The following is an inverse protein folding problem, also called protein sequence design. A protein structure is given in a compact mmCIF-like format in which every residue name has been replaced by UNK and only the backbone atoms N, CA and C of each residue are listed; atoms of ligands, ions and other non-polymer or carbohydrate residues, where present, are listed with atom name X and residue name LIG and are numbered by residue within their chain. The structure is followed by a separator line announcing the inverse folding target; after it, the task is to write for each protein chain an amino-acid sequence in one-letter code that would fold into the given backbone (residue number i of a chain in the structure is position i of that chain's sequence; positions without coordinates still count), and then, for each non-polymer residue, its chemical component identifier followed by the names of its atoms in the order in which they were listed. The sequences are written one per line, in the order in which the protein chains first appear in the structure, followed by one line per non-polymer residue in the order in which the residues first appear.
data_IF_067560179962
#
_entry.id   IF_067560179962
#
_cell.length_a   1.000
_cell.length_b   1.000
_cell.length_c   1.000
_cell.angle_alpha   90.00
_cell.angle_beta   90.00
_cell.angle_gamma   90.00
#
_symmetry.space_group_name_H-M   'P 1'
#
loop_
_entity.id
_entity.type
_entity.pdbx_description
1 polymer ?
#
# COMPACT_ATOMS: atom_id res chain seq x y z
N UNK A 1 -32.35 10.50 41.00
CA UNK A 1 -31.31 9.98 40.99
C UNK A 1 -31.09 8.66 41.38
N UNK A 2 -30.05 7.68 41.36
CA UNK A 2 -29.97 6.52 41.51
C UNK A 2 -29.31 6.20 43.05
N UNK A 3 -30.03 5.08 44.11
CA UNK A 3 -29.23 5.03 44.94
C UNK A 3 -27.67 4.54 44.75
N UNK A 4 -27.02 5.47 46.29
CA UNK A 4 -25.54 4.81 46.41
C UNK A 4 -25.41 3.49 46.55
N UNK A 5 -24.25 2.49 46.26
CA UNK A 5 -24.55 1.29 46.13
C UNK A 5 -24.57 0.30 47.76
N UNK A 6 -25.37 -0.42 47.90
CA UNK A 6 -25.63 -1.17 48.97
C UNK A 6 -25.31 -2.57 49.19
N UNK A 7 -24.87 -2.92 47.88
CA UNK A 7 -24.67 -4.43 47.52
C UNK A 7 -25.64 -5.19 46.71
N UNK A 8 -26.85 -4.50 47.27
CA UNK A 8 -28.27 -5.30 46.90
C UNK A 8 -28.81 -4.51 45.21
N UNK A 9 -28.37 -3.07 45.25
CA UNK A 9 -28.83 -2.56 44.24
C UNK A 9 -28.51 -2.75 42.95
N UNK A 10 -29.33 -3.11 41.89
CA UNK A 10 -29.00 -3.33 40.63
C UNK A 10 -28.41 -2.40 39.88
N UNK A 11 -28.70 -1.03 40.16
CA UNK A 11 -28.20 0.60 39.73
C UNK A 11 -28.13 1.07 40.71
N UNK A 12 -26.34 1.67 40.36
CA UNK A 12 -26.25 3.07 41.45
C UNK A 12 -25.91 4.06 40.68
N UNK A 13 -25.54 5.10 41.85
CA UNK A 13 -25.38 6.27 41.11
C UNK A 13 -24.75 6.88 40.02
N UNK A 14 -23.87 6.04 39.66
CA UNK A 14 -22.86 6.10 38.88
C UNK A 14 -23.13 5.46 37.24
N UNK A 15 -24.44 4.88 37.73
CA UNK A 15 -24.63 3.95 36.02
C UNK A 15 -25.72 4.82 35.65
N UNK A 16 -25.25 4.96 34.35
CA UNK A 16 -26.63 5.27 33.53
C UNK A 16 -27.61 4.09 32.85
N UNK A 17 -29.05 4.10 33.39
CA UNK A 17 -30.17 3.40 33.03
C UNK A 17 -30.28 3.03 31.97
N UNK A 18 -30.32 1.57 31.28
CA UNK A 18 -30.37 1.94 29.90
C UNK A 18 -29.45 2.10 29.09
N UNK A 19 -28.12 2.27 29.55
CA UNK A 19 -26.91 2.31 28.19
C UNK A 19 -26.46 1.04 28.19
N UNK A 20 -26.25 0.18 27.35
CA UNK A 20 -25.95 -1.28 26.29
C UNK A 20 -24.89 -0.70 25.83
N UNK A 21 -24.38 0.62 25.74
CA UNK A 21 -22.73 0.51 25.20
C UNK A 21 -21.69 0.03 24.88
N UNK A 22 -20.72 0.22 24.34
CA UNK A 22 -20.01 -0.62 24.03
C UNK A 22 -18.87 -0.31 25.33
N UNK A 23 -18.17 -1.35 25.75
CA UNK A 23 -17.27 -1.85 26.69
C UNK A 23 -15.89 -2.27 26.16
N UNK A 24 -14.82 -0.87 25.89
CA UNK A 24 -13.66 -1.89 26.14
C UNK A 24 -12.83 -3.02 25.83
N UNK A 25 -12.65 -3.29 25.83
CA UNK A 25 -11.77 -4.52 25.64
C UNK A 25 -12.77 -6.01 26.48
N UNK A 26 -14.12 -5.35 26.35
CA UNK A 26 -15.34 -6.58 27.23
C UNK A 26 -15.13 -7.77 26.04
N UNK A 27 -15.00 -7.70 24.95
CA UNK A 27 -15.27 -8.73 23.48
C UNK A 27 -14.02 -9.81 23.87
N UNK A 28 -13.49 -9.62 24.50
CA UNK A 28 -11.67 -10.45 24.78
C UNK A 28 -12.28 -10.90 26.42
N UNK A 29 -13.42 -10.98 26.94
CA UNK A 29 -13.65 -11.14 28.48
C UNK A 29 -14.64 -12.06 28.42
N UNK A 30 -14.78 -13.45 29.21
CA UNK A 30 -15.88 -14.23 29.34
C UNK A 30 -15.83 -15.33 30.62
N UNK A 31 -16.41 -15.61 31.05
CA UNK A 31 -16.76 -16.82 32.33
C UNK A 31 -17.00 -15.79 33.51
N UNK A 32 -17.22 -14.54 33.53
CA UNK A 32 -17.98 -13.84 34.24
C UNK A 32 -18.82 -13.05 34.40
N UNK A 33 -19.35 -13.00 35.64
CA UNK A 33 -20.63 -11.62 35.53
C UNK A 33 -20.46 -10.53 34.55
N UNK A 34 -21.50 -9.73 33.75
CA UNK A 34 -21.29 -8.32 33.24
C UNK A 34 -20.40 -7.77 33.82
N UNK A 35 -21.02 -7.25 35.17
CA UNK A 35 -20.23 -6.06 36.06
C UNK A 35 -19.22 -6.40 36.23
N UNK A 36 -18.65 -8.10 36.49
CA UNK A 36 -17.33 -8.07 37.08
C UNK A 36 -16.40 -7.61 36.22
N UNK A 37 -16.93 -8.31 35.24
CA UNK A 37 -16.27 -8.27 33.98
C UNK A 37 -15.93 -6.60 33.22
N UNK A 38 -17.14 -5.65 33.25
CA UNK A 38 -17.07 -4.61 33.27
C UNK A 38 -16.14 -3.57 34.17
N UNK A 39 -16.27 -3.77 35.18
CA UNK A 39 -15.44 -3.94 36.14
C UNK A 39 -13.80 -3.53 36.19
N UNK A 40 -13.68 -4.93 35.61
CA UNK A 40 -12.14 -5.29 35.53
C UNK A 40 -11.48 -4.56 33.96
N UNK A 41 -12.64 -4.45 32.68
CA UNK A 41 -12.12 -3.88 31.59
C UNK A 41 -11.76 -2.30 32.24
N UNK A 42 -12.56 -1.83 32.65
CA UNK A 42 -12.36 -0.08 33.08
C UNK A 42 -10.95 -0.10 33.53
N UNK A 43 -10.95 -0.84 34.60
CA UNK A 43 -9.55 -1.11 35.54
C UNK A 43 -8.43 -0.74 34.87
N UNK A 44 -8.57 -2.44 33.34
CA UNK A 44 -7.53 -2.44 32.31
C UNK A 44 -7.10 -1.24 31.39
N UNK A 45 -8.23 -0.67 31.14
CA UNK A 45 -8.29 0.69 30.49
C UNK A 45 -7.42 1.74 31.14
N UNK A 46 -7.93 1.99 32.44
CA UNK A 46 -7.33 3.22 33.06
C UNK A 46 -5.94 2.94 33.33
N UNK A 47 -5.42 1.62 33.54
CA UNK A 47 -3.92 1.17 33.79
C UNK A 47 -3.09 1.58 32.46
N UNK A 48 -3.71 0.92 31.11
CA UNK A 48 -3.15 1.28 30.10
C UNK A 48 -2.86 2.26 29.52
N UNK A 49 -3.87 3.41 29.92
CA UNK A 49 -3.85 4.69 29.51
C UNK A 49 -2.91 5.67 30.80
N UNK A 50 -2.80 5.08 31.86
CA UNK A 50 -1.42 5.40 32.57
C UNK A 50 -0.51 4.90 32.47
N UNK A 51 0.06 3.86 31.50
CA UNK A 51 1.27 3.25 31.55
C UNK A 51 1.50 3.69 30.10
N UNK A 52 0.96 4.60 29.20
CA UNK A 52 0.94 5.15 27.82
C UNK A 52 1.59 6.59 28.21
N UNK A 53 0.79 7.04 29.16
CA UNK A 53 1.14 8.60 29.17
C UNK A 53 2.40 8.88 30.21
N UNK A 54 2.96 7.66 30.66
CA UNK A 54 4.58 7.38 31.38
C UNK A 54 5.43 7.20 30.79
N UNK A 55 4.99 6.45 29.82
CA UNK A 55 6.02 6.07 28.43
C UNK A 55 6.37 7.32 27.75
N UNK A 56 5.31 8.00 27.20
CA UNK A 56 5.25 9.15 26.54
C UNK A 56 6.25 10.40 27.10
N UNK A 57 6.15 10.46 28.48
CA UNK A 57 6.60 11.34 29.35
C UNK A 57 7.92 11.09 29.46
N UNK A 58 8.12 9.71 29.99
CA UNK A 58 9.78 9.68 29.90
C UNK A 58 10.61 9.51 28.53
N UNK A 59 9.74 9.22 27.25
CA UNK A 59 10.06 9.70 25.51
C UNK A 59 10.85 11.55 25.64
N UNK A 60 9.87 11.85 26.39
CA UNK A 60 9.36 13.46 25.79
C UNK A 60 10.77 13.68 27.08
N UNK A 61 11.18 13.26 28.30
CA UNK A 61 12.14 13.88 28.80
C UNK A 61 13.54 13.20 28.10
N UNK A 62 13.52 12.39 27.64
CA UNK A 62 14.99 11.64 26.76
C UNK A 62 14.84 12.45 25.70
N UNK A 63 13.89 13.27 24.88
CA UNK A 63 13.89 13.15 23.29
C UNK A 63 14.13 14.86 24.04
N UNK A 64 13.74 15.48 24.87
CA UNK A 64 14.19 17.19 25.48
C UNK A 64 15.31 17.29 25.58
N UNK A 65 16.19 15.98 26.62
CA UNK A 65 18.22 16.14 26.08
C UNK A 65 18.73 16.23 24.67
N UNK A 66 18.23 16.14 23.67
CA UNK A 66 18.80 15.96 22.57
C UNK A 66 18.00 17.30 21.71
N UNK A 67 19.45 18.28 21.21
CA UNK A 67 18.85 18.95 20.61
C UNK A 67 18.19 19.13 19.21
N UNK A 68 17.31 19.70 18.92
CA UNK A 68 16.68 19.63 17.33
C UNK A 68 17.74 19.09 16.61
N UNK A 69 17.29 17.72 16.45
CA UNK A 69 17.64 17.45 15.23
C UNK A 69 17.07 17.90 13.38
N UNK A 70 18.36 18.34 12.51
CA UNK A 70 17.85 19.04 11.20
C UNK A 70 17.66 17.83 10.00
N UNK A 71 16.58 17.23 9.14
CA UNK A 71 16.94 16.65 8.32
C UNK A 71 17.69 16.53 7.28
N UNK A 72 18.97 15.60 6.94
CA UNK A 72 19.49 15.77 6.29
C UNK A 72 19.53 14.83 5.57
N UNK A 73 18.46 15.57 4.65
CA UNK A 73 17.67 14.81 2.62
C UNK A 73 18.20 15.23 2.39
N UNK A 74 19.57 16.39 2.19
CA UNK A 74 20.18 16.44 0.74
C UNK A 74 21.57 16.00 0.71
N UNK A 75 22.34 15.65 1.71
CA UNK A 75 23.83 15.00 1.79
C UNK A 75 24.03 13.49 0.74
N UNK A 76 24.64 13.97 0.05
CA UNK A 76 24.53 12.92 -0.82
C UNK A 76 25.34 11.72 -0.47
N UNK A 77 26.49 12.11 0.72
CA UNK A 77 27.38 10.89 0.96
C UNK A 77 26.20 9.88 2.12
N UNK A 78 25.54 10.51 2.65
CA UNK A 78 24.30 10.37 3.31
C UNK A 78 23.32 9.24 2.69
N UNK A 79 22.99 9.69 1.59
CA UNK A 79 22.02 9.36 0.90
C UNK A 79 22.32 8.22 0.30
N UNK A 80 24.07 8.15 -0.50
CA UNK A 80 24.82 7.08 -1.10
C UNK A 80 24.63 6.02 0.16
N UNK A 81 25.15 5.63 1.31
CA UNK A 81 25.39 5.30 2.48
C UNK A 81 23.94 4.79 2.63
N UNK A 82 22.77 5.05 2.80
CA UNK A 82 21.75 4.72 3.06
C UNK A 82 21.60 3.61 2.06
N UNK A 83 21.58 3.79 0.50
CA UNK A 83 21.56 2.97 -0.15
C UNK A 83 22.00 1.54 -0.54
N UNK A 84 23.73 1.48 -0.09
CA UNK A 84 24.65 1.10 0.09
C UNK A 84 23.97 0.08 1.53
N UNK A 85 23.31 0.34 1.89
CA UNK A 85 23.15 -0.11 3.50
C UNK A 85 21.96 -1.41 3.00
N UNK A 86 20.97 -0.33 2.40
CA UNK A 86 19.35 -0.65 2.43
C UNK A 86 19.56 -2.16 1.14
N UNK A 87 20.54 -1.87 -0.12
CA UNK A 87 21.46 -2.98 -1.21
C UNK A 87 21.83 -3.82 -0.45
N UNK A 88 22.85 -4.11 0.51
CA UNK A 88 23.20 -5.27 1.49
C UNK A 88 22.49 -5.79 2.18
N UNK A 89 21.61 -5.22 2.97
CA UNK A 89 20.26 -5.47 4.02
C UNK A 89 19.33 -6.26 3.13
N UNK A 90 18.83 -6.11 1.76
CA UNK A 90 18.30 -6.96 1.28
C UNK A 90 19.24 -8.49 0.64
N UNK A 91 20.74 -8.47 0.18
CA UNK A 91 21.46 -9.38 0.22
C UNK A 91 21.88 -9.88 1.06
N UNK A 92 22.08 -9.71 2.33
CA UNK A 92 22.23 -10.46 3.56
C UNK A 92 20.75 -11.28 3.57
N UNK A 93 19.53 -11.01 3.54
CA UNK A 93 18.28 -11.14 3.72
C UNK A 93 17.86 -12.07 2.72
N UNK A 94 18.36 -12.36 1.71
CA UNK A 94 18.45 -12.80 0.25
C UNK A 94 18.38 -14.43 0.74
N UNK A 95 19.43 -14.78 1.56
CA UNK A 95 19.30 -16.46 2.20
C UNK A 95 18.02 -16.71 3.28
N UNK A 96 17.74 -15.57 4.18
CA UNK A 96 16.11 -16.24 4.90
C UNK A 96 15.30 -16.11 4.44
N UNK A 97 14.69 -15.61 3.19
CA UNK A 97 13.67 -15.39 2.29
C UNK A 97 14.30 -16.01 1.35
N UNK A 98 13.74 -17.25 0.93
CA UNK A 98 14.15 -18.03 -0.02
C UNK A 98 12.89 -17.87 -1.14
N UNK A 99 13.13 -17.16 -2.63
CA UNK A 99 12.41 -16.76 -3.11
C UNK A 99 11.26 -17.50 -3.72
N UNK A 100 10.22 -17.11 -2.95
CA UNK A 100 9.11 -18.35 -2.92
C UNK A 100 8.94 -18.60 -4.13
N UNK A 101 8.86 -19.79 -4.11
CA UNK A 101 8.74 -20.56 -5.55
C UNK A 101 7.01 -19.88 -6.03
N UNK A 102 6.90 -20.00 -7.08
CA UNK A 102 5.30 -19.20 -7.61
C UNK A 102 4.56 -20.64 -7.92
N UNK A 103 4.60 -21.63 -6.82
CA UNK A 103 4.28 -22.32 -6.47
C UNK A 103 3.87 -23.06 -5.17
N UNK A 104 4.36 -21.98 -4.44
CA UNK A 104 3.95 -21.84 -2.79
C UNK A 104 2.67 -21.35 -3.13
N UNK A 105 1.82 -21.93 -2.44
CA UNK A 105 0.49 -21.32 -2.05
C UNK A 105 0.27 -20.06 -1.54
N UNK A 106 -0.37 -19.58 -2.69
CA UNK A 106 -0.35 -17.85 -1.97
C UNK A 106 -1.21 -17.79 -0.35
N UNK A 107 -0.88 -16.71 0.56
CA UNK A 107 -1.57 -16.14 1.61
C UNK A 107 -2.86 -17.25 1.59
N UNK A 108 -2.74 -17.56 2.89
CA UNK A 108 -4.12 -18.56 3.11
C UNK A 108 -5.06 -17.39 3.06
N UNK A 109 -5.94 -17.75 2.46
CA UNK A 109 -7.62 -17.17 2.17
C UNK A 109 -7.12 -16.41 0.81
N UNK A 110 -6.53 -16.47 0.16
CA UNK A 110 -6.05 -15.75 -1.22
C UNK A 110 -6.82 -16.75 -2.59
N UNK A 111 -8.60 -16.12 -2.84
CA UNK A 111 -9.07 -16.23 -3.62
C UNK A 111 -8.64 -15.48 -5.14
N UNK A 112 -7.61 -15.22 -5.27
CA UNK A 112 -7.59 -14.45 -6.37
C UNK A 112 -6.87 -15.04 -7.73
N UNK A 113 -6.94 -14.21 -8.82
CA UNK A 113 -7.06 -14.97 -10.33
C UNK A 113 -5.79 -16.19 -10.21
N UNK A 114 -6.37 -17.68 -10.68
CA UNK A 114 -5.14 -18.23 -11.35
C UNK A 114 -4.91 -18.46 -12.80
N UNK A 115 -4.34 -18.36 -13.45
CA UNK A 115 -3.81 -18.30 -15.15
C UNK A 115 -3.85 -19.45 -14.84
N UNK A 116 -5.03 -19.96 -16.54
CA UNK A 116 -5.31 -21.10 -17.03
C UNK A 116 -6.27 -22.20 -15.87
N UNK A 117 -6.29 -21.92 -14.92
CA UNK A 117 -7.67 -22.47 -13.99
C UNK A 117 -8.74 -22.70 -14.42
N UNK A 118 -9.71 -21.55 -14.29
CA UNK A 118 -11.28 -21.67 -15.01
C UNK A 118 -11.22 -21.77 -16.70
N UNK A 119 -10.21 -21.40 -17.44
CA UNK A 119 -10.04 -21.06 -18.75
C UNK A 119 -9.59 -22.31 -19.20
N UNK A 120 -8.94 -23.69 -18.63
CA UNK A 120 -8.26 -25.16 -19.80
C UNK A 120 -9.18 -26.03 -18.05
N UNK A 121 -8.82 -27.40 -19.03
CA UNK A 121 -8.71 -28.65 -18.02
C UNK A 121 -8.46 -28.88 -16.98
N UNK A 122 -6.98 -27.99 -16.57
CA UNK A 122 -6.26 -27.84 -15.42
C UNK A 122 -7.21 -27.56 -14.30
N UNK A 123 -8.19 -26.67 -14.29
CA UNK A 123 -8.80 -26.87 -13.12
C UNK A 123 -10.07 -27.25 -13.15
N UNK A 124 -10.59 -27.95 -14.01
CA UNK A 124 -11.73 -29.30 -13.63
C UNK A 124 -11.54 -30.39 -12.74
N UNK A 125 -12.59 -30.41 -12.22
CA UNK A 125 -12.52 -31.71 -10.99
C UNK A 125 -11.27 -32.38 -10.13
N UNK A 126 -10.50 -30.88 -10.04
CA UNK A 126 -9.74 -31.12 -9.54
C UNK A 126 -9.70 -30.04 -7.71
N UNK A 127 -9.15 -30.89 -6.82
CA UNK A 127 -9.07 -29.91 -5.83
C UNK A 127 -8.38 -28.39 -6.20
N UNK A 128 -8.34 -27.65 -5.57
CA UNK A 128 -8.05 -26.25 -5.85
C UNK A 128 -6.23 -26.00 -6.00
N UNK A 129 -5.45 -26.73 -4.75
CA UNK A 129 -3.76 -26.83 -5.04
C UNK A 129 -3.94 -27.30 -5.84
N UNK A 130 -4.26 -28.46 -6.59
CA UNK A 130 -3.67 -29.56 -7.53
C UNK A 130 -3.78 -28.73 -8.55
N UNK A 131 -4.98 -27.71 -8.80
CA UNK A 131 -6.02 -27.53 -10.19
C UNK A 131 -4.79 -25.90 -10.26
N UNK A 132 -4.47 -24.88 -9.20
CA UNK A 132 -3.58 -24.06 -9.23
C UNK A 132 -1.95 -24.50 -9.23
N UNK A 133 -1.53 -25.62 -8.85
CA UNK A 133 -0.45 -26.02 -8.88
C UNK A 133 -0.23 -26.25 -10.75
N UNK A 134 -0.78 -27.04 -11.23
CA UNK A 134 -1.03 -27.69 -12.49
C UNK A 134 -1.63 -26.31 -13.52
N UNK A 135 -1.84 -25.61 -13.11
CA UNK A 135 -2.26 -24.72 -14.38
C UNK A 135 -1.15 -23.17 -14.26
N UNK A 136 -0.49 -23.45 -13.36
CA UNK A 136 0.66 -22.19 -13.15
C UNK A 136 1.50 -22.26 -13.49
N UNK A 137 1.97 -24.12 -13.62
CA UNK A 137 2.95 -25.07 -14.68
C UNK A 137 2.67 -24.99 -15.89
N UNK A 138 1.23 -24.99 -16.34
CA UNK A 138 1.40 -25.38 -17.96
C UNK A 138 1.74 -23.22 -18.42
N UNK A 139 0.87 -22.60 -17.41
CA UNK A 139 1.21 -21.05 -17.78
C UNK A 139 2.51 -20.57 -17.88
N UNK A 140 3.83 -21.24 -16.79
CA UNK A 140 5.09 -20.93 -17.12
C UNK A 140 5.61 -22.08 -17.97
N UNK A 141 5.19 -22.95 -18.64
CA UNK A 141 5.64 -23.69 -19.49
C UNK A 141 5.69 -22.81 -21.00
N UNK A 142 4.42 -22.04 -21.17
CA UNK A 142 3.57 -21.07 -22.27
C UNK A 142 4.68 -19.87 -22.10
N UNK A 143 4.71 -19.17 -21.16
CA UNK A 143 5.68 -18.47 -20.89
C UNK A 143 7.04 -18.25 -21.33
N UNK A 144 7.28 -19.49 -21.00
CA UNK A 144 9.01 -19.73 -20.95
C UNK A 144 9.98 -18.96 -21.29
N UNK A 145 9.85 -18.76 -23.09
CA UNK A 145 11.02 -17.77 -24.12
C UNK A 145 10.27 -15.85 -23.02
N UNK A 146 9.65 -15.77 -22.39
CA UNK A 146 9.38 -14.37 -21.49
C UNK A 146 10.60 -14.66 -20.26
N UNK A 147 10.08 -16.08 -19.80
CA UNK A 147 10.83 -15.97 -18.67
C UNK A 147 12.65 -15.97 -18.66
N UNK A 148 12.86 -16.96 -19.85
CA UNK A 148 14.37 -17.01 -20.46
C UNK A 148 14.92 -15.05 -20.98
N UNK A 149 14.31 -14.80 -21.05
CA UNK A 149 14.76 -13.16 -21.99
C UNK A 149 14.80 -12.21 -20.36
N UNK A 150 14.26 -12.61 -19.62
CA UNK A 150 13.91 -11.89 -17.97
C UNK A 150 15.89 -12.74 -17.31
N UNK A 151 15.62 -13.38 -17.59
CA UNK A 151 16.78 -13.85 -17.24
C UNK A 151 18.40 -13.92 -17.98
N UNK A 152 18.40 -13.01 -19.01
CA UNK A 152 19.37 -12.74 -19.94
C UNK A 152 20.05 -11.09 -18.41
N UNK A 153 21.10 -11.07 -18.29
CA UNK A 153 21.78 -10.09 -17.93
C UNK A 153 21.54 -9.08 -18.57
N UNK A 154 21.00 -8.01 -19.04
CA UNK A 154 20.47 -6.29 -19.20
C UNK A 154 21.57 -5.93 -19.48
N UNK A 155 22.15 -5.74 -20.90
CA UNK A 155 23.01 -5.42 -20.71
C UNK A 155 23.66 -4.20 -20.31
N UNK A 156 24.82 -4.14 -19.76
CA UNK A 156 25.03 -2.27 -19.30
C UNK A 156 24.63 -1.64 -20.05
N UNK A 157 23.64 -0.40 -19.73
CA UNK A 157 23.59 0.74 -20.68
C UNK A 157 25.05 1.31 -20.53
N UNK A 158 25.54 1.70 -22.83
CA UNK A 158 26.53 2.32 -22.50
C UNK A 158 26.47 3.52 -22.40
N UNK A 159 26.87 4.01 -21.26
CA UNK A 159 26.99 5.58 -20.79
C UNK A 159 28.03 6.38 -21.33
N UNK A 160 29.08 5.90 -22.58
CA UNK A 160 29.33 7.05 -23.70
C UNK A 160 28.58 8.01 -24.37
N UNK A 161 29.18 8.93 -23.81
CA UNK A 161 28.34 10.43 -24.21
C UNK A 161 28.56 10.52 -26.00
N UNK A 162 27.43 10.18 -26.75
CA UNK A 162 27.61 10.69 -27.61
C UNK A 162 27.29 11.83 -28.28
N UNK A 163 28.25 12.45 -29.15
CA UNK A 163 28.03 14.04 -29.68
C UNK A 163 26.80 14.21 -29.91
N UNK A 164 25.80 15.35 -29.41
CA UNK A 164 24.17 15.60 -29.88
C UNK A 164 24.67 16.22 -31.17
N UNK A 165 24.37 15.54 -32.23
CA UNK A 165 23.76 16.23 -33.83
C UNK A 165 21.80 16.01 -33.30
N UNK A 166 21.49 16.93 -33.54
CA UNK A 166 20.48 17.93 -33.64
C UNK A 166 19.21 17.36 -34.39
N UNK A 167 18.83 16.21 -33.54
CA UNK A 167 17.60 15.89 -34.52
C UNK A 167 16.50 15.08 -33.22
N UNK A 168 15.34 16.27 -33.10
CA UNK A 168 14.22 16.18 -31.84
C UNK A 168 14.26 14.87 -32.44
N UNK A 169 14.51 14.23 -31.21
CA UNK A 169 14.44 12.68 -30.64
C UNK A 169 12.90 12.48 -30.55
N UNK A 170 12.12 12.31 -31.35
CA UNK A 170 11.03 11.83 -30.85
C UNK A 170 11.00 9.94 -30.37
N UNK A 171 10.68 9.85 -28.78
CA UNK A 171 10.67 8.94 -28.35
C UNK A 171 10.56 7.74 -28.84
N UNK A 172 10.65 6.79 -29.46
CA UNK A 172 10.07 5.40 -29.77
C UNK A 172 9.44 4.94 -28.26
N UNK A 173 7.66 4.54 -28.71
CA UNK A 173 6.75 4.31 -28.59
C UNK A 173 6.82 3.42 -27.15
N UNK A 174 8.26 2.70 -27.20
CA UNK A 174 8.24 1.38 -26.24
C UNK A 174 9.41 1.52 -25.35
N UNK A 175 9.53 2.70 -24.42
CA UNK A 175 9.82 3.19 -23.90
C UNK A 175 9.49 2.81 -22.23
N UNK A 176 9.60 1.46 -21.97
CA UNK A 176 8.76 0.93 -20.56
C UNK A 176 9.90 1.63 -19.68
N UNK A 177 9.62 3.13 -18.73
CA UNK A 177 10.82 3.41 -17.56
C UNK A 177 10.13 3.21 -16.87
N UNK A 178 10.56 2.85 -15.71
CA UNK A 178 10.75 1.86 -14.30
C UNK A 178 9.46 3.15 -12.96
N UNK A 179 8.94 4.17 -13.88
CA UNK A 179 8.14 4.92 -13.16
C UNK A 179 6.84 4.49 -13.08
N UNK A 180 6.29 4.49 -11.87
CA UNK A 180 5.19 4.19 -11.57
C UNK A 180 3.90 5.04 -12.19
N UNK A 181 4.42 6.15 -13.22
CA UNK A 181 3.81 7.00 -13.66
C UNK A 181 3.88 6.88 -15.26
N UNK A 182 3.28 6.48 -16.18
CA UNK A 182 3.34 5.71 -17.48
C UNK A 182 2.56 7.34 -18.09
N UNK A 183 3.39 7.91 -19.15
CA UNK A 183 1.82 8.70 -20.14
C UNK A 183 0.98 7.90 -20.81
N UNK A 184 0.70 6.58 -20.63
CA UNK A 184 -0.29 5.90 -21.26
C UNK A 184 -1.65 5.91 -20.33
N UNK A 185 -1.59 6.62 -18.97
CA UNK A 185 -2.74 6.70 -18.51
C UNK A 185 -2.58 6.00 -16.76
N UNK A 186 -3.79 5.79 -16.15
CA UNK A 186 -3.81 5.69 -14.83
C UNK A 186 -3.31 4.27 -14.45
N UNK A 187 -2.88 3.91 -13.33
CA UNK A 187 -2.72 2.13 -13.30
C UNK A 187 -3.69 0.89 -13.43
N UNK A 188 -3.92 0.43 -14.31
CA UNK A 188 -4.91 -0.59 -14.41
C UNK A 188 -5.26 -0.75 -12.74
N UNK A 189 -6.56 -1.25 -12.67
CA UNK A 189 -7.55 -1.85 -11.62
C UNK A 189 -7.30 -0.54 -10.50
N UNK A 190 -7.09 1.10 -10.64
CA UNK A 190 -7.03 2.10 -10.29
C UNK A 190 -8.51 2.46 -9.70
N UNK A 191 -9.71 2.11 -8.64
CA UNK A 191 -11.16 2.36 -8.55
C UNK A 191 -11.13 3.71 -7.68
N UNK A 192 -10.21 4.58 -7.35
CA UNK A 192 -10.27 5.87 -6.95
C UNK A 192 -11.07 7.16 -7.42
N UNK A 193 -10.75 8.02 -6.97
CA UNK A 193 -11.74 9.23 -7.21
C UNK A 193 -10.95 10.02 -8.51
N UNK A 194 -11.37 9.65 -9.57
CA UNK A 194 -11.25 10.28 -10.70
C UNK A 194 -11.98 12.05 -10.54
N UNK A 195 -11.28 13.22 -11.11
CA UNK A 195 -11.73 14.90 -11.21
C UNK A 195 -12.60 14.94 -12.43
N UNK A 196 -13.63 15.30 -12.29
CA UNK A 196 -14.56 15.36 -13.26
C UNK A 196 -15.61 13.92 -14.37
N UNK A 197 -14.77 12.66 -13.74
CA UNK A 197 -15.58 11.80 -13.88
C UNK A 197 -17.02 11.59 -14.53
N UNK A 198 -17.80 12.38 -13.25
CA UNK A 198 -18.91 12.34 -13.22
C UNK A 198 -20.17 13.05 -14.10
N UNK A 199 -19.21 13.75 -14.88
CA UNK A 199 -19.69 14.48 -15.82
C UNK A 199 -19.66 14.26 -17.13
N UNK A 200 -18.75 12.28 -17.32
CA UNK A 200 -19.02 11.79 -18.23
C UNK A 200 -19.69 10.56 -18.47
N UNK A 201 -20.40 10.54 -19.35
CA UNK A 201 -21.57 9.28 -19.24
C UNK A 201 -21.34 8.63 -20.88
N UNK A 202 -21.63 7.45 -20.67
CA UNK A 202 -21.57 6.51 -22.02
C UNK A 202 -20.37 5.81 -22.67
N UNK A 203 -18.93 5.77 -21.97
CA UNK A 203 -17.66 5.25 -22.09
C UNK A 203 -17.45 4.64 -20.92
N UNK A 204 -16.77 3.11 -21.18
CA UNK A 204 -15.98 2.56 -20.15
C UNK A 204 -14.74 3.49 -19.22
N UNK A 205 -13.99 2.84 -18.00
CA UNK A 205 -13.50 3.79 -16.85
C UNK A 205 -12.60 3.80 -18.22
N UNK A 206 -12.11 2.99 -18.84
CA UNK A 206 -10.41 3.29 -19.68
C UNK A 206 -10.39 4.40 -20.12
N UNK A 207 -11.87 4.45 -21.35
CA UNK A 207 -11.48 5.68 -21.91
C UNK A 207 -12.21 6.84 -21.17
N UNK A 208 -12.73 7.09 -20.76
CA UNK A 208 -13.33 8.14 -19.63
C UNK A 208 -11.51 8.68 -19.31
N UNK A 209 -11.13 7.72 -18.24
CA UNK A 209 -9.91 8.41 -17.56
C UNK A 209 -8.50 8.52 -18.76
N UNK A 210 -8.68 8.03 -19.96
CA UNK A 210 -7.72 8.43 -20.94
C UNK A 210 -8.16 9.97 -21.67
N UNK A 211 -9.46 10.34 -21.71
CA UNK A 211 -10.00 11.18 -22.51
C UNK A 211 -9.37 12.79 -21.51
N UNK A 212 -9.66 12.19 -19.96
CA UNK A 212 -9.62 13.42 -19.00
C UNK A 212 -8.30 14.28 -19.15
N UNK A 213 -8.00 15.75 -18.87
CA UNK A 213 -7.12 16.71 -19.17
C UNK A 213 -5.76 15.92 -17.79
N UNK A 214 -6.46 15.64 -17.31
CA UNK A 214 -5.96 14.97 -15.99
C UNK A 214 -4.40 14.06 -16.22
N UNK A 215 -4.85 12.88 -17.14
CA UNK A 215 -4.15 11.76 -17.57
C UNK A 215 -3.48 12.31 -19.03
N UNK A 216 -4.48 12.81 -19.85
CA UNK A 216 -4.19 13.66 -21.33
C UNK A 216 -3.03 14.34 -21.24
N UNK A 217 -2.30 14.63 -21.23
CA UNK A 217 -0.92 15.44 -20.37
C UNK A 217 0.29 15.37 -20.96
N UNK A 218 1.52 16.06 -21.46
CA UNK A 218 2.57 16.05 -21.70
C UNK A 218 3.40 15.56 -20.58
N UNK A 219 3.08 16.92 -19.22
CA UNK A 219 3.78 16.61 -18.13
C UNK A 219 3.81 15.81 -17.02
N UNK A 220 5.21 15.82 -16.07
CA UNK A 220 5.55 14.89 -15.19
C UNK A 220 4.23 15.22 -14.06
N UNK A 221 3.48 15.77 -13.99
CA UNK A 221 2.45 15.73 -13.11
C UNK A 221 1.54 16.70 -13.23
N UNK A 222 0.22 16.57 -12.89
CA UNK A 222 -1.22 17.93 -13.13
C UNK A 222 -0.59 18.84 -12.51
N UNK A 223 0.15 19.43 -11.78
CA UNK A 223 0.16 20.19 -10.80
C UNK A 223 0.73 21.24 -11.91
N UNK A 224 2.01 20.36 -12.65
CA UNK A 224 2.95 21.23 -13.54
C UNK A 224 1.83 21.35 -15.12
N UNK A 225 1.26 20.98 -15.32
CA UNK A 225 -0.11 21.24 -16.67
C UNK A 225 -0.54 22.17 -15.90
N UNK A 226 -1.31 22.40 -14.73
CA UNK A 226 -2.41 23.50 -14.58
C UNK A 226 -1.52 24.39 -14.42
N UNK A 227 -0.30 24.45 -13.64
CA UNK A 227 0.31 25.96 -13.81
C UNK A 227 0.95 26.44 -14.98
N UNK A 228 0.95 26.02 -15.73
CA UNK A 228 1.74 26.24 -17.60
C UNK A 228 0.08 26.62 -17.87
N UNK A 229 -1.43 25.98 -18.26
CA UNK A 229 -1.83 25.95 -18.66
C UNK A 229 -2.80 27.69 -18.09
N UNK A 230 -2.61 28.03 -16.61
CA UNK A 230 -2.79 29.48 -15.96
C UNK A 230 -2.36 30.28 -16.61
N UNK A 231 -0.89 29.95 -16.70
CA UNK A 231 0.12 30.74 -16.99
C UNK A 231 -0.19 31.22 -18.38
N UNK A 232 -0.27 30.56 -19.48
CA UNK A 232 -0.48 30.53 -20.79
C UNK A 232 -1.66 31.21 -21.05
N UNK A 233 -2.59 30.94 -20.33
CA UNK A 233 -3.74 31.51 -20.19
C UNK A 233 -3.96 33.22 -19.71
N UNK A 234 -2.76 33.75 -18.81
CA UNK A 234 -2.83 34.60 -18.50
C UNK A 234 -2.04 35.77 -19.54
N UNK A 235 -1.20 35.26 -20.29
CA UNK A 235 -0.54 36.08 -21.38
C UNK A 235 -1.32 35.58 -22.96
N UNK A 236 -2.22 34.68 -22.72
CA UNK A 236 -3.20 34.76 -24.10
C UNK A 236 -4.63 35.54 -24.13
N UNK A 237 -4.98 36.18 -22.68
CA UNK A 237 -5.73 37.42 -22.66
C UNK A 237 -5.48 38.53 -22.61
#
# INVERSE_FOLDING_TARGET
MLPKATGDNKYTGEMIPGYSGDIPQMNFKFGGTYRTLSEECVDQLVREYKSAEMKRNKLKESSNLLTNLHPIAHDPLVKNHLNIWADDMMKRNSGVYSNKRTTEPPIPGYKGFIPRMDTTEHGLAKRFHEAAQSSLETFRAECKNHFDHIDMPVTRLDTCSRPRTSIPYKPKSNYYSARIFHQGGMIPDYEGHIHGYQYHVGKNFGNTTRDLEVCAHPYSCYGEYVKIKDLTSKYLS
#
